data_IF_254149061824
#
_entry.id   IF_254149061824
#
_cell.length_a   1.000
_cell.length_b   1.000
_cell.length_c   1.000
_cell.angle_alpha   90.00
_cell.angle_beta   90.00
_cell.angle_gamma   90.00
#
_symmetry.space_group_name_H-M   'P 1'
#
loop_
_entity.id
_entity.type
_entity.pdbx_description
1 polymer ?
#
# COMPACT_ATOMS: atom_id res chain seq x y z
N UNK A 1 8.17 7.37 -0.80
CA UNK A 1 8.80 6.26 0.20
C UNK A 1 9.21 6.65 1.28
N UNK A 2 9.69 7.64 2.14
CA UNK A 2 9.78 7.44 3.22
C UNK A 2 8.44 7.93 4.10
N UNK A 3 7.74 8.45 3.82
CA UNK A 3 6.67 8.68 4.25
C UNK A 3 5.62 7.07 4.66
N UNK A 4 5.74 6.42 3.66
CA UNK A 4 5.14 5.08 3.64
C UNK A 4 5.77 4.64 4.68
N UNK A 5 6.85 4.36 4.32
CA UNK A 5 8.17 4.05 5.86
C UNK A 5 7.36 3.61 6.99
N UNK A 6 7.58 5.60 7.30
CA UNK A 6 7.21 5.92 8.58
C UNK A 6 5.64 5.34 9.23
N UNK A 7 4.72 5.67 8.12
CA UNK A 7 3.39 5.03 8.17
C UNK A 7 3.23 3.38 8.83
N UNK A 8 4.40 2.60 8.06
CA UNK A 8 4.12 0.97 8.17
C UNK A 8 5.01 1.07 9.78
N UNK A 9 6.27 1.62 10.29
CA UNK A 9 7.06 1.81 11.41
C UNK A 9 5.91 2.06 12.13
N UNK A 10 4.86 2.88 12.60
CA UNK A 10 3.83 3.20 13.36
C UNK A 10 2.75 2.16 13.48
N UNK A 11 2.94 0.94 12.71
CA UNK A 11 1.67 0.21 12.64
C UNK A 11 2.13 -0.73 14.18
N UNK A 12 2.05 -1.36 15.27
CA UNK A 12 2.00 -2.23 16.13
C UNK A 12 0.84 -3.57 15.47
N UNK A 13 1.79 -4.33 15.12
CA UNK A 13 1.05 -5.55 14.14
C UNK A 13 0.86 -6.54 14.71
N UNK A 14 1.38 -6.70 15.70
CA UNK A 14 1.35 -7.82 16.99
C UNK A 14 -0.12 -7.70 17.98
N UNK A 15 -0.03 -6.40 18.38
CA UNK A 15 -1.28 -5.99 18.97
C UNK A 15 -2.51 -6.42 18.26
N UNK A 16 -2.42 -5.82 17.22
CA UNK A 16 -3.62 -5.61 15.61
C UNK A 16 -3.97 -7.42 16.23
N UNK A 17 -2.75 -8.14 15.52
CA UNK A 17 -3.11 -9.27 15.26
C UNK A 17 -3.66 -10.19 17.11
N UNK A 18 -3.09 -9.86 17.79
CA UNK A 18 -3.62 -10.30 19.25
C UNK A 18 -4.89 -9.71 19.22
N UNK A 19 -5.42 -8.52 19.00
CA UNK A 19 -7.04 -8.31 19.59
C UNK A 19 -8.09 -8.56 18.36
N UNK A 20 -7.74 -8.19 16.85
CA UNK A 20 -8.96 -8.57 16.11
C UNK A 20 -8.62 -9.63 15.82
N UNK A 21 -7.78 -10.49 15.82
CA UNK A 21 -7.36 -12.18 15.05
C UNK A 21 -6.84 -12.80 16.03
N UNK A 22 -7.14 -12.96 17.82
CA UNK A 22 -6.91 -13.68 18.19
C UNK A 22 -5.29 -14.27 18.26
N UNK A 23 -4.52 -13.62 18.12
CA UNK A 23 -3.00 -14.12 17.58
C UNK A 23 -3.40 -15.21 16.27
N UNK A 24 -4.30 -15.52 15.03
CA UNK A 24 -4.24 -16.23 14.87
C UNK A 24 -3.73 -16.21 13.47
N UNK A 25 -3.68 -14.29 12.80
CA UNK A 25 -2.96 -14.17 11.88
C UNK A 25 -1.38 -13.97 12.12
N UNK A 26 -0.42 -13.84 10.53
CA UNK A 26 0.71 -13.55 10.50
C UNK A 26 0.52 -12.25 10.28
N UNK A 27 1.63 -11.22 10.73
CA UNK A 27 1.70 -10.12 10.65
C UNK A 27 2.55 -10.34 9.65
N UNK A 28 2.32 -9.66 8.60
CA UNK A 28 2.93 -9.35 7.14
C UNK A 28 3.05 -8.19 6.54
N UNK A 29 3.84 -7.41 5.51
CA UNK A 29 3.31 -6.87 4.64
C UNK A 29 2.33 -7.39 3.09
N UNK A 30 1.96 -6.38 2.71
CA UNK A 30 1.32 -6.87 1.35
C UNK A 30 2.29 -7.32 0.37
N UNK A 31 2.01 -8.80 0.19
CA UNK A 31 2.82 -9.56 -0.35
C UNK A 31 1.80 -10.64 -0.81
N UNK A 32 2.76 -11.80 -2.16
CA UNK A 32 1.69 -13.05 -2.34
C UNK A 32 1.60 -14.12 -1.13
N UNK A 33 1.36 -15.16 -0.82
CA UNK A 33 0.93 -16.29 0.02
C UNK A 33 2.09 -16.96 0.60
N UNK A 34 2.80 -17.42 1.41
CA UNK A 34 3.74 -18.42 1.52
C UNK A 34 3.85 -19.19 0.51
N UNK A 35 2.54 -20.04 0.37
CA UNK A 35 3.06 -20.72 -0.66
C UNK A 35 3.58 -20.83 -2.32
N UNK A 36 3.39 -19.37 -2.39
CA UNK A 36 3.53 -19.45 -3.93
C UNK A 36 4.80 -19.41 -4.33
N UNK A 37 5.30 -19.09 -5.19
CA UNK A 37 6.84 -19.29 -5.71
C UNK A 37 7.12 -18.58 -6.04
N UNK A 38 6.23 -17.13 -5.80
CA UNK A 38 6.93 -15.70 -5.51
C UNK A 38 7.21 -15.20 -4.77
N UNK A 39 7.21 -16.06 -3.67
CA UNK A 39 6.77 -15.59 -2.33
C UNK A 39 8.60 -15.34 -1.28
N UNK A 40 8.37 -14.70 -1.14
CA UNK A 40 10.12 -14.09 -0.74
C UNK A 40 9.81 -13.18 1.00
N UNK A 41 10.73 -14.30 1.95
CA UNK A 41 9.92 -13.88 3.59
C UNK A 41 10.73 -12.05 4.10
N UNK A 42 12.20 -11.86 3.28
CA UNK A 42 12.20 -10.50 2.97
C UNK A 42 11.51 -9.28 2.52
N UNK A 43 10.24 -9.89 1.86
CA UNK A 43 9.46 -8.54 1.45
C UNK A 43 8.04 -8.85 2.32
N UNK A 44 7.69 -9.99 2.73
CA UNK A 44 6.49 -10.11 3.90
C UNK A 44 7.47 -9.22 5.33
N UNK A 45 8.51 -9.46 5.52
CA UNK A 45 9.41 -8.60 6.88
C UNK A 45 9.61 -7.41 6.65
N UNK A 46 9.74 -6.69 5.21
CA UNK A 46 9.99 -5.27 4.60
C UNK A 46 9.14 -3.87 5.68
N UNK A 47 9.85 -3.58 6.09
CA UNK A 47 9.35 -2.22 7.67
C UNK A 47 8.00 -2.94 8.14
N UNK A 48 7.91 -4.11 8.77
CA UNK A 48 7.05 -4.62 9.51
C UNK A 48 7.15 -4.07 11.06
N UNK A 49 8.41 -4.32 11.41
CA UNK A 49 8.73 -4.01 13.15
C UNK A 49 8.05 -2.83 13.46
N UNK A 50 7.28 -2.86 14.96
CA UNK A 50 6.97 -1.59 15.35
C UNK A 50 8.30 -0.49 15.80
N UNK A 51 8.38 0.37 15.36
CA UNK A 51 9.08 1.09 15.28
C UNK A 51 8.84 2.62 15.68
N UNK A 52 7.84 3.59 16.32
CA UNK A 52 7.47 4.61 16.45
C UNK A 52 9.01 5.76 16.24
N UNK A 53 10.04 5.44 16.87
CA UNK A 53 10.94 6.25 16.98
C UNK A 53 11.48 6.16 15.35
N UNK A 54 11.92 5.53 15.11
CA UNK A 54 12.23 5.32 13.32
C UNK A 54 11.05 5.92 12.74
N UNK A 55 10.01 6.06 12.60
CA UNK A 55 8.83 6.46 12.23
C UNK A 55 9.47 8.18 12.45
N UNK A 56 8.95 8.61 13.46
CA UNK A 56 9.20 10.14 13.98
C UNK A 56 10.59 10.67 12.91
N UNK A 57 11.22 10.03 13.22
CA UNK A 57 13.02 10.11 12.80
C UNK A 57 12.84 10.39 10.96
N UNK A 58 11.88 9.37 10.15
CA UNK A 58 12.23 9.60 8.59
C UNK A 58 11.30 10.92 8.40
N UNK A 59 10.29 10.91 9.48
CA UNK A 59 9.19 12.30 9.12
C UNK A 59 9.37 13.25 9.21
N UNK A 60 10.83 13.38 10.12
CA UNK A 60 11.52 14.80 10.59
C UNK A 60 12.14 15.12 9.30
N UNK A 61 13.35 13.88 8.52
CA UNK A 61 14.00 14.27 7.55
C UNK A 61 13.66 14.34 6.45
N UNK A 62 11.93 14.47 6.38
CA UNK A 62 11.06 15.09 5.57
C UNK A 62 10.89 16.48 5.80
N UNK A 63 11.34 17.15 6.82
CA UNK A 63 11.08 18.14 6.97
C UNK A 63 9.12 18.20 8.05
N UNK A 64 8.58 17.41 7.96
CA UNK A 64 7.82 17.62 8.85
C UNK A 64 7.52 17.81 9.79
N UNK A 65 7.43 19.11 10.64
CA UNK A 65 8.14 19.34 12.25
C UNK A 65 6.10 19.05 12.33
N UNK A 66 6.65 18.80 14.26
CA UNK A 66 5.13 19.17 14.75
C UNK A 66 4.82 20.53 14.99
N UNK A 67 3.60 20.79 14.96
CA UNK A 67 2.73 22.03 15.32
C UNK A 67 2.68 22.13 16.92
N UNK A 68 2.34 23.12 17.48
CA UNK A 68 1.68 23.28 18.76
C UNK A 68 0.50 22.00 19.44
N UNK A 69 -0.08 21.30 18.69
CA UNK A 69 -0.95 20.70 18.85
C UNK A 69 -0.40 19.07 18.98
N UNK A 70 0.63 18.72 18.56
CA UNK A 70 1.20 17.57 18.40
C UNK A 70 1.44 16.95 16.95
N UNK A 71 0.42 17.80 16.34
CA UNK A 71 0.41 17.41 14.66
C UNK A 71 1.57 17.37 13.75
N UNK A 72 1.89 17.20 12.62
CA UNK A 72 2.72 17.53 11.84
C UNK A 72 2.25 18.85 10.95
N UNK A 73 2.90 19.51 10.03
CA UNK A 73 2.98 20.18 8.91
C UNK A 73 3.23 20.11 8.21
N UNK A 74 2.31 20.31 6.86
CA UNK A 74 2.90 20.41 5.55
C UNK A 74 3.73 21.67 5.77
N UNK A 75 4.11 21.64 4.79
CA UNK A 75 5.45 22.77 3.65
C UNK A 75 4.70 24.30 4.18
N UNK A 76 3.24 24.21 3.64
CA UNK A 76 2.44 25.23 3.53
C UNK A 76 2.26 25.97 5.20
N UNK A 77 2.39 25.32 6.43
CA UNK A 77 2.56 25.44 7.62
C UNK A 77 0.72 25.08 8.23
N UNK A 78 -0.08 24.59 7.22
CA UNK A 78 -1.13 23.71 7.79
C UNK A 78 -0.98 22.54 8.06
N UNK A 79 -1.72 21.63 9.26
CA UNK A 79 -1.82 20.36 9.68
C UNK A 79 -1.30 19.48 8.60
N UNK A 80 -0.82 18.29 8.30
CA UNK A 80 -0.89 17.43 7.57
C UNK A 80 -1.80 16.48 8.40
N UNK A 81 -3.12 16.64 7.60
CA UNK A 81 -4.37 15.42 7.44
C UNK A 81 -4.83 14.76 6.13
N UNK A 82 -4.83 13.62 6.64
CA UNK A 82 -5.51 12.59 5.08
C UNK A 82 -6.78 11.95 5.71
N UNK A 83 -7.60 11.83 4.20
CA UNK A 83 -8.42 11.36 4.30
C UNK A 83 -8.38 9.56 4.16
N UNK A 84 -9.03 8.90 5.23
CA UNK A 84 -8.75 7.18 4.97
C UNK A 84 -10.15 6.68 4.73
N UNK A 85 -10.38 6.54 2.91
CA UNK A 85 -11.93 6.10 2.49
C UNK A 85 -11.37 4.36 2.53
N UNK A 86 -12.68 3.96 3.28
CA UNK A 86 -12.79 1.95 3.54
C UNK A 86 -14.35 1.97 3.06
N UNK A 87 -14.55 0.84 2.69
CA UNK A 87 -15.76 0.32 2.47
C UNK A 87 -15.70 -0.81 3.62
N UNK A 88 -16.26 -0.77 4.60
CA UNK A 88 -16.64 -1.10 5.75
C UNK A 88 -17.91 -2.31 5.62
N UNK A 89 -17.54 -3.90 6.26
CA UNK A 89 -18.23 -5.14 6.05
C UNK A 89 -18.22 -5.90 7.05
N UNK A 90 -18.74 -6.78 7.37
CA UNK A 90 -19.47 -7.55 8.57
C UNK A 90 -18.28 -9.25 8.19
N UNK A 91 -17.51 -9.10 6.89
CA UNK A 91 -16.72 -10.36 7.11
C UNK A 91 -15.57 -9.77 7.39
N UNK A 92 -14.65 -8.68 7.52
CA UNK A 92 -13.54 -8.61 7.95
C UNK A 92 -13.43 -7.23 8.95
N UNK A 93 -12.84 -6.91 10.10
CA UNK A 93 -12.92 -6.11 11.17
C UNK A 93 -11.76 -4.88 10.55
N UNK A 94 -12.47 -4.60 9.37
CA UNK A 94 -11.95 -3.18 8.78
C UNK A 94 -11.89 -2.04 9.52
N UNK A 95 -12.98 -1.84 10.37
CA UNK A 95 -13.16 -0.42 10.86
C UNK A 95 -12.47 -0.72 12.28
N UNK A 96 -11.97 -1.86 13.03
CA UNK A 96 -11.89 -1.86 13.88
C UNK A 96 -10.01 -1.66 13.91
N UNK A 97 -9.69 -2.30 12.84
CA UNK A 97 -8.04 -2.50 11.94
C UNK A 97 -7.66 -0.69 11.71
N UNK A 98 -8.61 -0.23 11.34
CA UNK A 98 -8.44 1.36 11.14
C UNK A 98 -8.38 2.02 12.54
N UNK A 99 -9.45 1.94 13.39
CA UNK A 99 -9.54 2.64 14.67
C UNK A 99 -7.52 2.44 15.11
N UNK A 100 -7.51 1.05 15.53
CA UNK A 100 -6.10 1.12 15.61
C UNK A 100 -4.76 1.49 15.17
N UNK A 101 -5.26 1.20 13.68
CA UNK A 101 -4.07 2.17 12.93
C UNK A 101 -3.91 3.57 13.08
N UNK A 102 -5.84 4.24 12.78
CA UNK A 102 -5.54 6.00 13.16
C UNK A 102 -4.81 6.07 14.54
N UNK A 103 -4.44 5.33 15.41
CA UNK A 103 -4.04 5.51 16.96
C UNK A 103 -2.88 5.80 17.15
N UNK A 104 -2.16 4.66 16.30
CA UNK A 104 -0.63 4.70 16.22
C UNK A 104 -0.17 5.76 15.39
N UNK A 105 -1.33 6.01 14.18
CA UNK A 105 -0.65 7.39 13.38
C UNK A 105 -0.77 8.57 14.31
N UNK A 106 -1.67 8.29 14.76
CA UNK A 106 -1.73 10.00 15.32
C UNK A 106 -1.03 10.02 17.01
N UNK A 107 -0.04 8.72 17.30
CA UNK A 107 1.30 8.63 18.15
C UNK A 107 2.54 9.50 17.88
N UNK A 108 2.01 9.33 16.51
CA UNK A 108 3.70 10.03 15.40
C UNK A 108 3.45 11.42 14.80
N UNK A 109 2.01 12.00 15.55
CA UNK A 109 1.61 12.89 14.72
C UNK A 109 1.20 13.15 12.96
N UNK A 110 0.46 12.21 12.78
CA UNK A 110 -0.11 12.06 11.47
C UNK A 110 -1.68 12.10 11.98
N UNK A 111 -2.41 13.08 11.56
CA UNK A 111 -3.90 13.09 11.78
C UNK A 111 -4.16 12.08 10.35
N UNK A 112 -4.93 11.42 10.68
CA UNK A 112 -5.83 10.59 9.92
C UNK A 112 -7.19 10.46 10.26
N UNK A 113 -7.97 10.65 9.60
CA UNK A 113 -9.17 10.86 9.22
C UNK A 113 -10.19 9.64 8.37
N UNK A 114 -10.50 8.55 9.12
CA UNK A 114 -11.54 7.45 8.20
C UNK A 114 -12.77 7.86 8.12
N UNK A 115 -13.30 7.48 6.91
CA UNK A 115 -14.63 7.62 6.37
C UNK A 115 -14.71 6.12 5.55
N UNK A 116 -15.92 5.67 6.48
CA UNK A 116 -16.90 4.70 5.32
C UNK A 116 -17.42 5.20 4.16
N UNK A 117 -17.09 4.80 2.89
CA UNK A 117 -17.76 4.68 1.88
C UNK A 117 -18.44 3.46 1.47
N UNK A 118 -19.66 3.59 -0.02
CA UNK A 118 -20.06 2.71 -0.31
C UNK A 118 -19.55 2.54 -1.79
N UNK A 119 -19.24 0.32 -2.09
CA UNK A 119 -18.22 0.52 -3.29
C UNK A 119 -18.42 1.47 -4.26
N UNK A 120 -19.84 1.80 -4.36
CA UNK A 120 -20.11 2.82 -5.76
C UNK A 120 -19.26 4.35 -5.75
N UNK A 121 -19.78 4.54 -4.30
CA UNK A 121 -18.71 6.19 -4.35
C UNK A 121 -16.78 5.40 -3.96
N UNK A 122 -16.49 4.26 -3.89
CA UNK A 122 -15.47 4.12 -3.98
C UNK A 122 -14.95 4.14 -5.21
N UNK A 123 -15.56 3.07 -5.74
CA UNK A 123 -14.85 2.90 -7.45
C UNK A 123 -14.97 4.96 -8.28
N UNK A 124 -16.12 5.54 -8.28
CA UNK A 124 -16.06 7.04 -9.16
C UNK A 124 -14.86 7.42 -8.15
N UNK A 125 -14.71 7.88 -7.03
CA UNK A 125 -13.48 8.64 -6.79
C UNK A 125 -12.55 7.63 -6.76
N UNK A 126 -12.07 6.76 -6.80
CA UNK A 126 -11.02 5.62 -7.42
C UNK A 126 -10.94 6.49 -8.45
N UNK A 127 -11.73 5.90 -10.14
CA UNK A 127 -11.82 6.62 -11.16
C UNK A 127 -11.44 7.84 -11.24
N UNK A 128 -11.74 8.87 -10.32
CA UNK A 128 -11.51 10.74 -10.64
C UNK A 128 -10.33 10.56 -10.15
N UNK A 129 -9.52 9.64 -9.20
CA UNK A 129 -8.25 9.76 -8.31
C UNK A 129 -7.95 10.94 -7.06
N UNK A 130 -9.38 10.92 -6.52
CA UNK A 130 -9.67 11.97 -5.57
C UNK A 130 -9.56 10.82 -3.93
N UNK A 131 -9.20 9.68 -3.80
CA UNK A 131 -9.25 9.40 -2.48
C UNK A 131 -7.44 9.37 -2.36
N UNK A 132 -7.27 9.80 -1.60
CA UNK A 132 -5.76 10.11 -0.83
C UNK A 132 -5.29 8.92 -0.14
N UNK A 133 -6.50 7.84 0.79
CA UNK A 133 -5.66 6.91 1.36
C UNK A 133 -6.92 6.29 1.52
N UNK A 134 -6.62 4.68 1.22
CA UNK A 134 -7.97 3.45 0.56
C UNK A 134 -7.30 2.18 1.69
N UNK A 135 -8.04 1.54 2.09
CA UNK A 135 -7.80 0.45 2.92
C UNK A 135 -8.50 -0.67 1.94
N UNK A 136 -7.76 -1.77 1.52
CA UNK A 136 -8.03 -3.10 0.95
C UNK A 136 -7.54 -4.03 1.52
N UNK A 137 -7.88 -5.66 0.85
CA UNK A 137 -7.63 -6.40 1.23
C UNK A 137 -6.08 -6.55 0.16
N UNK A 138 -4.70 -7.60 -0.02
CA UNK A 138 -3.69 -7.61 -0.61
C UNK A 138 -3.56 -8.72 -0.62
N UNK A 139 -3.48 -10.01 0.03
CA UNK A 139 -3.33 -10.87 -0.12
C UNK A 139 -3.58 -12.28 -0.80
N UNK A 140 -3.21 -11.86 -2.07
CA UNK A 140 -3.29 -12.85 -3.69
C UNK A 140 -2.45 -14.37 -3.50
N UNK A 141 -3.19 -15.56 -3.95
CA UNK A 141 -2.73 -16.37 -4.03
C UNK A 141 -2.02 -16.29 -5.43
N UNK A 142 -0.66 -17.25 -4.91
CA UNK A 142 0.17 -17.13 -6.17
C UNK A 142 -0.01 -16.97 -8.05
N UNK A 143 -1.09 -17.99 -8.15
CA UNK A 143 -1.59 -17.85 -9.56
C UNK A 143 -2.13 -17.05 -9.75
N UNK A 144 -3.29 -16.27 -9.16
CA UNK A 144 -4.03 -14.90 -8.99
C UNK A 144 -2.97 -13.55 -9.85
N UNK A 145 -1.63 -13.45 -8.87
CA UNK A 145 -0.49 -12.67 -9.64
C UNK A 145 -0.29 -12.81 -10.72
N UNK A 146 -0.40 -13.63 -11.73
CA UNK A 146 -0.58 -13.59 -12.83
C UNK A 146 -1.58 -13.57 -13.68
N UNK A 147 -2.35 -13.41 -13.32
CA UNK A 147 -3.78 -13.01 -13.88
C UNK A 147 -4.19 -11.84 -13.34
N UNK A 148 -4.39 -11.21 -12.31
CA UNK A 148 -4.33 -10.33 -11.76
C UNK A 148 -3.40 -9.71 -11.27
N UNK A 149 -2.47 -8.55 -11.50
CA UNK A 149 -1.52 -8.33 -11.03
C UNK A 149 -1.62 -6.84 -10.98
N UNK A 150 -2.59 -6.40 -11.03
CA UNK A 150 -3.20 -4.82 -10.69
C UNK A 150 -2.46 -4.36 -9.37
N UNK A 151 -2.90 -5.22 -8.26
CA UNK A 151 -2.55 -4.59 -6.55
C UNK A 151 -0.72 -4.57 -6.98
N UNK A 152 0.28 -4.64 -7.59
CA UNK A 152 1.22 -4.95 -7.56
C UNK A 152 1.96 -4.25 -8.89
N UNK A 153 1.42 -3.93 -9.78
CA UNK A 153 1.30 -3.36 -11.39
C UNK A 153 0.81 -2.05 -11.93
N UNK A 154 0.48 -1.40 -12.34
CA UNK A 154 -0.03 -0.17 -13.03
C UNK A 154 -0.75 -0.74 -14.11
N UNK A 155 -1.84 -1.11 -14.47
CA UNK A 155 -2.09 -1.72 -15.97
C UNK A 155 -3.26 -0.51 -16.25
N UNK A 156 -3.69 -0.74 -15.54
CA UNK A 156 -5.31 0.39 -16.02
C UNK A 156 -5.96 0.42 -14.56
N UNK A 157 -6.99 1.57 -14.67
CA UNK A 157 -7.91 2.16 -13.84
C UNK A 157 -8.71 1.11 -12.84
N UNK A 158 -7.94 0.89 -11.15
CA UNK A 158 -8.91 -0.26 -10.57
C UNK A 158 -9.04 0.08 -9.66
N UNK A 159 -10.40 -0.17 -8.97
CA UNK A 159 -10.80 0.06 -8.08
C UNK A 159 -9.56 -0.63 -6.64
N UNK A 160 -9.36 -1.31 -6.63
CA UNK A 160 -7.91 -1.97 -6.14
C UNK A 160 -6.46 -1.57 -6.13
N UNK A 161 -6.22 -0.65 -6.79
CA UNK A 161 -5.07 -0.14 -7.41
C UNK A 161 -5.32 1.32 -7.23
N UNK A 162 -5.39 1.41 -5.76
CA UNK A 162 -5.64 2.80 -5.83
C UNK A 162 -4.21 4.20 -5.88
N UNK A 163 -3.40 3.02 -5.48
CA UNK A 163 -1.66 3.70 -5.32
C UNK A 163 -1.33 4.24 -7.07
N UNK A 164 -2.18 3.75 -7.83
CA UNK A 164 -1.31 4.22 -9.38
C UNK A 164 -1.96 4.40 -10.33
N UNK A 165 -3.65 5.29 -10.07
CA UNK A 165 -4.74 5.30 -10.50
C UNK A 165 -3.81 6.43 -11.81
N UNK A 166 -3.19 6.98 -11.96
CA UNK A 166 -2.86 7.95 -13.18
C UNK A 166 -1.73 7.53 -13.85
N UNK A 167 -0.99 6.18 -13.29
CA UNK A 167 0.18 5.64 -14.11
C UNK A 167 -0.73 4.50 -14.78
N UNK A 168 -1.80 4.19 -14.10
CA UNK A 168 -3.01 3.04 -15.05
C UNK A 168 -3.43 3.34 -16.09
N UNK A 169 -3.86 4.50 -15.83
CA UNK A 169 -4.02 5.43 -17.10
C UNK A 169 -3.46 5.55 -18.20
N UNK A 170 -2.18 6.16 -18.27
CA UNK A 170 -1.32 6.37 -18.89
C UNK A 170 -0.98 4.97 -19.23
N UNK A 171 -0.61 4.10 -19.17
CA UNK A 171 -0.67 2.95 -19.79
C UNK A 171 -1.90 2.44 -20.50
N UNK A 172 -2.26 2.40 -19.79
CA UNK A 172 -4.41 2.40 -20.60
C UNK A 172 -4.27 2.95 -22.11
N UNK A 173 -3.86 4.23 -21.67
CA UNK A 173 -4.22 5.05 -23.23
C UNK A 173 -2.90 5.24 -23.88
N UNK A 174 -1.72 4.33 -23.73
CA UNK A 174 -0.70 4.68 -24.41
C UNK A 174 0.14 5.80 -24.15
N UNK A 175 -0.18 6.47 -23.12
CA UNK A 175 0.66 7.93 -22.92
C UNK A 175 -0.60 8.92 -23.33
N UNK A 176 -1.23 8.91 -23.80
CA UNK A 176 -2.57 10.19 -24.00
C UNK A 176 -2.99 10.42 -22.63
N UNK A 177 -2.93 9.86 -21.86
CA UNK A 177 -3.90 10.49 -20.26
C UNK A 177 -3.22 10.17 -19.55
N UNK A 178 -3.39 10.73 -18.21
CA UNK A 178 -2.78 10.13 -17.04
C UNK A 178 -1.37 10.80 -16.84
N UNK A 179 -0.57 10.39 -15.77
CA UNK A 179 0.63 10.94 -15.38
C UNK A 179 1.84 9.76 -16.25
N UNK A 180 2.88 10.38 -16.77
CA UNK A 180 4.17 9.12 -17.24
C UNK A 180 4.89 8.99 -15.79
N UNK A 181 4.76 7.29 -15.61
CA UNK A 181 5.30 6.68 -14.35
C UNK A 181 6.88 7.16 -14.28
N UNK A 182 7.45 7.36 -13.49
CA UNK A 182 9.33 6.84 -13.39
C UNK A 182 9.14 5.47 -14.04
N UNK A 183 10.61 5.59 -14.03
CA UNK A 183 11.61 4.57 -14.74
C UNK A 183 11.17 3.07 -14.40
N UNK A 184 11.34 3.31 -12.63
CA UNK A 184 11.16 2.40 -11.90
C UNK A 184 9.85 1.40 -12.24
N UNK A 185 8.35 2.44 -12.42
CA UNK A 185 7.57 1.15 -12.28
C UNK A 185 7.42 1.32 -13.78
N UNK A 186 7.75 1.76 -14.77
CA UNK A 186 7.70 1.37 -16.42
C UNK A 186 8.57 0.06 -16.30
N UNK A 187 9.78 -0.19 -15.50
CA UNK A 187 10.19 -1.89 -15.44
C UNK A 187 9.28 -2.36 -14.74
N UNK A 188 8.24 -2.31 -13.24
CA UNK A 188 7.53 -3.10 -13.28
C UNK A 188 6.75 -3.65 -13.83
N UNK A 189 5.99 -2.68 -14.79
CA UNK A 189 5.15 -2.88 -16.40
C UNK A 189 5.65 -3.54 -17.03
N UNK A 190 7.17 -3.62 -17.46
CA UNK A 190 7.91 -4.50 -18.55
C UNK A 190 8.20 -5.61 -18.06
N UNK A 191 8.37 -5.97 -16.70
CA UNK A 191 8.72 -7.51 -15.90
C UNK A 191 7.05 -7.71 -15.94
N UNK A 192 6.33 -7.15 -15.99
CA UNK A 192 4.64 -8.05 -16.02
C UNK A 192 4.53 -8.63 -17.50
N UNK A 193 4.76 -8.18 -18.25
CA UNK A 193 4.49 -8.04 -19.47
C UNK A 193 5.70 -9.58 -20.21
N UNK A 194 6.85 -9.61 -19.59
CA UNK A 194 7.75 -10.30 -19.75
C UNK A 194 7.40 -11.39 -19.17
N UNK A 195 6.90 -11.54 -17.85
CA UNK A 195 6.54 -13.00 -17.09
C UNK A 195 5.13 -13.58 -17.90
N UNK A 196 4.13 -13.04 -18.42
CA UNK A 196 3.16 -13.38 -19.04
C UNK A 196 2.83 -13.93 -19.73
N UNK A 197 4.49 -13.64 -20.92
CA UNK A 197 4.83 -14.11 -21.95
C UNK A 197 5.99 -15.42 -21.86
N UNK A 198 6.81 -15.18 -20.64
CA UNK A 198 7.86 -15.81 -20.57
C UNK A 198 7.35 -17.88 -20.25
N UNK A 199 8.09 -18.53 -21.45
CA UNK A 199 8.00 -19.88 -21.61
C UNK A 199 8.36 -20.61 -20.36
N UNK A 200 9.74 -20.49 -19.56
CA UNK A 200 10.55 -20.64 -19.20
C UNK A 200 10.12 -20.65 -17.40
N UNK A 201 9.47 -21.73 -16.58
CA UNK A 201 8.93 -21.11 -15.29
C UNK A 201 9.99 -20.77 -14.91
N UNK A 202 11.14 -20.47 -14.13
CA UNK A 202 12.19 -20.15 -13.83
C UNK A 202 12.33 -18.50 -13.72
N UNK A 203 12.46 -18.13 -15.42
CA UNK A 203 12.56 -16.59 -15.53
C UNK A 203 10.70 -16.26 -15.56
N UNK A 204 9.56 -16.77 -15.36
CA UNK A 204 8.35 -16.18 -14.85
C UNK A 204 9.06 -15.81 -13.59
N UNK A 205 8.93 -17.13 -12.66
CA UNK A 205 9.07 -16.76 -11.18
C UNK A 205 10.06 -15.74 -10.58
N UNK A 206 11.26 -15.53 -11.43
CA UNK A 206 12.37 -14.45 -10.93
C UNK A 206 11.78 -13.08 -11.67
N UNK A 207 10.90 -12.85 -12.95
CA UNK A 207 10.05 -11.49 -12.86
C UNK A 207 9.37 -11.56 -11.86
N UNK A 208 8.55 -12.41 -11.55
CA UNK A 208 7.43 -12.07 -10.33
C UNK A 208 7.94 -11.07 -9.31
N UNK A 209 9.07 -12.08 -9.10
CA UNK A 209 9.59 -11.31 -7.56
C UNK A 209 10.45 -10.55 -7.93
N UNK A 210 10.55 -9.97 -8.78
CA UNK A 210 10.94 -8.22 -9.07
C UNK A 210 10.19 -7.47 -9.15
N UNK A 211 9.41 -7.73 -9.29
CA UNK A 211 7.56 -6.84 -9.19
C UNK A 211 7.41 -6.80 -7.73
N UNK A 212 7.27 -8.19 -7.03
CA UNK A 212 7.41 -8.36 -5.98
C UNK A 212 8.01 -7.07 -4.99
N UNK A 213 9.52 -7.33 -5.17
CA UNK A 213 10.36 -6.81 -4.65
C UNK A 213 10.38 -4.87 -4.84
N UNK A 214 9.78 -4.65 -6.27
CA UNK A 214 9.62 -3.00 -5.66
C UNK A 214 8.61 -2.55 -4.79
N UNK A 215 7.54 -3.58 -4.63
CA UNK A 215 6.56 -3.19 -3.74
C UNK A 215 7.00 -2.88 -2.21
N UNK A 216 7.88 -4.25 -1.65
CA UNK A 216 8.42 -4.58 -1.01
C UNK A 216 9.67 -3.29 -0.44
N UNK A 217 10.18 -2.72 -1.14
CA UNK A 217 11.45 -1.51 -1.17
C UNK A 217 10.64 -0.31 -1.12
N UNK A 218 9.58 -0.15 -2.08
CA UNK A 218 8.79 1.49 -1.98
C UNK A 218 7.87 1.21 -1.20
N UNK A 219 7.13 0.57 -0.42
CA UNK A 219 5.82 0.30 0.06
C UNK A 219 4.87 0.89 -0.85
N UNK A 220 4.42 0.35 -1.91
CA UNK A 220 3.34 1.10 -3.21
C UNK A 220 2.56 1.15 -1.98
N UNK A 221 2.10 -0.02 -1.13
CA UNK A 221 1.12 -0.63 -0.11
C UNK A 221 1.89 -1.04 1.12
N UNK A 222 0.81 -0.05 2.06
CA UNK A 222 1.52 -0.65 3.57
C UNK A 222 0.67 -1.92 3.93
N UNK A 223 1.51 -3.52 4.00
CA UNK A 223 0.76 -4.46 4.45
C UNK A 223 0.38 -4.49 6.29
#
# INVERSE_FOLDING_TARGET
VRFRRAMSLALNRDEINSILYLGLGTPRQATVIPQSPYFEESFAKAYIEYNPKEANRLLDEMGLKKGPDGYRLRPDGKRLEILLEYEDNLETPKGKTTEMAVHYWDAIGIKVTPKVISSSLKSQRTSANLIQFGLWHADRAGFLFTTEPYYWVPIEVRSEALWCVEWGRWFASGGKAGEEPPAEIKKVRENCEKMKSAMDEKERVRLGKEILKSNAENLWTIG
#
